data_IF_494669346135
#
_entry.id   IF_494669346135
#
_cell.length_a   1.000
_cell.length_b   1.000
_cell.length_c   1.000
_cell.angle_alpha   90.00
_cell.angle_beta   90.00
_cell.angle_gamma   90.00
#
_symmetry.space_group_name_H-M   'P 1'
#
loop_
_entity.id
_entity.type
_entity.pdbx_description
1 polymer ?
#
# COMPACT_ATOMS: atom_id res chain seq x y z
N UNK A 1 -9.11 -21.21 -7.68
CA UNK A 1 -9.27 -20.42 -8.57
C UNK A 1 -10.50 -19.34 -6.96
N UNK A 2 -9.70 -18.26 -7.26
CA UNK A 2 -9.92 -16.93 -6.02
C UNK A 2 -11.18 -16.58 -6.80
N UNK A 3 -12.16 -16.47 -5.81
CA UNK A 3 -13.71 -15.63 -6.43
C UNK A 3 -13.36 -14.05 -6.49
N UNK A 4 -13.71 -13.33 -7.75
CA UNK A 4 -13.59 -11.83 -8.25
C UNK A 4 -14.36 -11.04 -7.59
N UNK A 5 -13.66 -11.57 -5.93
CA UNK A 5 -14.44 -9.71 -5.34
C UNK A 5 -13.49 -8.94 -5.55
N UNK A 6 -13.99 -7.27 -5.74
CA UNK A 6 -13.46 -6.15 -5.74
C UNK A 6 -12.58 -6.34 -4.14
N UNK A 7 -11.28 -6.79 -4.10
CA UNK A 7 -10.62 -6.56 -3.49
C UNK A 7 -9.52 -5.48 -3.17
N UNK A 8 -9.19 -5.03 -1.59
CA UNK A 8 -7.97 -4.23 -1.20
C UNK A 8 -7.28 -5.02 -0.56
N UNK A 9 -5.65 -4.48 -1.13
CA UNK A 9 -4.88 -5.25 -0.37
C UNK A 9 -4.38 -4.45 0.25
N UNK A 10 -4.04 -3.68 1.57
CA UNK A 10 -2.97 -3.26 2.38
C UNK A 10 -1.98 -3.78 3.66
N UNK A 11 -1.12 -3.30 3.49
CA UNK A 11 -0.30 -3.23 4.71
C UNK A 11 1.35 -3.43 4.33
N UNK A 12 2.01 -3.65 5.10
CA UNK A 12 3.20 -4.06 4.92
C UNK A 12 3.86 -5.20 4.09
N UNK A 13 4.28 -4.68 2.86
CA UNK A 13 4.58 -6.03 1.98
C UNK A 13 5.90 -6.96 1.97
N UNK A 14 7.06 -6.32 3.04
CA UNK A 14 8.18 -6.13 2.86
C UNK A 14 9.14 -6.08 1.98
N UNK A 15 8.47 -5.90 0.96
CA UNK A 15 9.03 -5.84 -0.59
C UNK A 15 9.39 -4.74 -1.36
N UNK A 16 9.88 -4.27 -2.26
CA UNK A 16 9.51 -3.70 -3.14
C UNK A 16 9.72 -3.88 -4.41
N UNK A 17 8.73 -3.04 -5.48
CA UNK A 17 8.31 -3.78 -6.88
C UNK A 17 9.51 -3.22 -7.54
N UNK A 18 9.68 -1.85 -7.26
CA UNK A 18 10.94 -0.96 -8.16
C UNK A 18 11.74 -0.05 -7.25
N UNK A 19 12.53 -0.71 -7.31
CA UNK A 19 13.93 -0.33 -6.27
C UNK A 19 14.33 0.89 -6.44
N UNK A 20 14.69 1.70 -7.87
CA UNK A 20 14.67 3.10 -8.64
C UNK A 20 14.08 4.09 -8.17
N UNK A 21 12.27 3.39 -7.95
CA UNK A 21 11.72 4.40 -7.64
C UNK A 21 11.48 4.38 -5.51
N UNK A 22 11.20 3.35 -5.36
CA UNK A 22 10.91 3.35 -3.79
C UNK A 22 11.69 2.79 -2.80
N UNK A 23 13.00 2.88 -3.31
CA UNK A 23 14.10 2.42 -2.21
C UNK A 23 15.49 3.87 -2.91
N UNK A 24 15.98 4.04 -1.55
CA UNK A 24 17.02 4.98 -0.92
C UNK A 24 18.13 4.27 -0.02
N UNK A 25 19.20 4.75 -0.34
CA UNK A 25 20.39 4.30 0.12
C UNK A 25 20.63 3.06 -0.15
N UNK A 26 21.31 2.00 0.89
CA UNK A 26 22.01 0.43 0.79
C UNK A 26 20.81 -0.89 0.14
N UNK A 27 19.32 -0.34 0.01
CA UNK A 27 18.04 -0.81 -0.68
C UNK A 27 18.18 -0.68 -1.65
N UNK A 28 18.53 0.63 -2.13
CA UNK A 28 17.93 0.61 -3.83
C UNK A 28 18.68 -0.59 -4.55
N UNK A 29 19.86 -1.74 -4.56
CA UNK A 29 20.46 -2.80 -4.93
C UNK A 29 20.04 -3.49 -4.56
N UNK A 30 19.02 -3.76 -3.24
CA UNK A 30 18.23 -4.87 -2.57
C UNK A 30 17.41 -6.23 -3.78
N UNK A 31 17.41 -7.41 -3.81
CA UNK A 31 17.06 -7.93 -4.75
C UNK A 31 15.57 -8.59 -3.07
N UNK A 32 14.73 -8.71 -3.52
CA UNK A 32 13.73 -9.05 -2.83
C UNK A 32 12.48 -10.16 -3.19
N UNK A 33 12.48 -11.19 -2.64
CA UNK A 33 12.38 -12.38 -2.61
C UNK A 33 10.19 -12.45 -2.85
N UNK A 34 9.85 -11.53 -1.80
CA UNK A 34 8.28 -11.92 -1.98
C UNK A 34 7.73 -10.74 -3.27
N UNK A 35 8.57 -9.92 -3.97
CA UNK A 35 8.07 -9.62 -5.32
C UNK A 35 7.50 -10.07 -6.44
N UNK A 36 7.66 -11.23 -6.74
CA UNK A 36 7.37 -11.96 -7.85
C UNK A 36 5.71 -12.17 -7.44
N UNK A 37 5.46 -12.47 -5.50
CA UNK A 37 4.65 -13.26 -5.46
C UNK A 37 3.80 -12.10 -5.53
N UNK A 38 3.89 -10.86 -5.15
CA UNK A 38 2.96 -9.96 -5.15
C UNK A 38 2.80 -9.15 -6.09
N UNK A 39 3.68 -9.29 -7.33
CA UNK A 39 2.93 -9.21 -8.34
C UNK A 39 1.78 -10.17 -9.16
N UNK A 40 2.23 -11.08 -8.69
CA UNK A 40 1.21 -12.36 -9.01
C UNK A 40 -0.17 -11.72 -8.65
N UNK A 41 0.00 -11.60 -7.41
CA UNK A 41 -1.29 -11.05 -6.77
C UNK A 41 -1.93 -9.84 -7.34
N UNK A 42 -1.38 -8.36 -7.66
CA UNK A 42 -1.62 -7.53 -8.27
C UNK A 42 -2.25 -7.88 -9.72
N UNK A 43 -1.41 -8.40 -10.23
CA UNK A 43 -2.09 -9.00 -11.76
C UNK A 43 -3.28 -9.77 -11.41
N UNK A 44 -3.74 -10.77 -10.58
CA UNK A 44 -4.79 -11.70 -10.71
C UNK A 44 -6.15 -10.74 -10.02
N UNK A 45 -5.71 -10.11 -9.02
CA UNK A 45 -7.05 -9.20 -8.73
C UNK A 45 -7.45 -7.88 -9.44
N UNK A 46 -6.47 -7.84 -10.66
CA UNK A 46 -6.48 -6.53 -11.45
C UNK A 46 -6.44 -4.90 -10.17
N UNK A 47 -5.08 -4.96 -9.40
CA UNK A 47 -5.29 -4.10 -8.36
C UNK A 47 -4.15 -2.83 -9.02
N UNK A 48 -4.91 -1.75 -8.47
CA UNK A 48 -4.06 -0.60 -8.77
C UNK A 48 -2.96 -0.09 -7.37
N UNK A 49 -1.92 0.14 -7.79
CA UNK A 49 -1.27 1.14 -6.78
C UNK A 49 -1.89 2.28 -6.41
N UNK A 50 -2.45 2.92 -5.49
CA UNK A 50 -2.85 4.03 -4.65
C UNK A 50 -1.75 5.37 -4.91
N UNK A 51 -0.77 4.85 -4.15
CA UNK A 51 0.62 6.03 -4.50
C UNK A 51 0.83 6.51 -5.94
N UNK A 52 0.96 5.46 -6.61
CA UNK A 52 0.91 5.32 -8.12
C UNK A 52 0.02 5.63 -8.47
N UNK A 53 -0.76 5.76 -8.56
CA UNK A 53 -1.79 6.84 -9.64
C UNK A 53 -2.12 8.35 -9.31
N UNK A 54 -1.64 8.47 -7.35
CA UNK A 54 -1.77 9.79 -6.99
C UNK A 54 -1.15 10.94 -7.15
N UNK A 55 0.06 10.47 -7.49
CA UNK A 55 1.90 10.81 -7.70
C UNK A 55 3.05 10.31 -8.24
N UNK A 56 2.95 9.44 -9.07
CA UNK A 56 3.42 8.54 -10.05
C UNK A 56 4.46 8.47 -9.54
N UNK A 57 5.96 8.50 -10.38
CA UNK A 57 7.26 8.34 -9.57
C UNK A 57 7.83 9.07 -8.69
N UNK A 58 7.02 10.03 -7.80
CA UNK A 58 7.62 10.76 -6.40
C UNK A 58 7.71 9.50 -5.45
N UNK A 59 8.90 9.38 -4.42
CA UNK A 59 9.41 9.04 -3.45
C UNK A 59 9.06 9.17 -2.34
N UNK A 60 8.04 8.84 -1.54
CA UNK A 60 8.28 8.66 -0.42
C UNK A 60 8.18 7.31 0.41
N UNK A 61 8.77 7.40 1.96
CA UNK A 61 9.30 6.35 2.46
C UNK A 61 8.17 6.00 3.61
N UNK A 62 8.10 4.74 3.61
CA UNK A 62 7.17 4.29 4.46
C UNK A 62 7.69 3.48 5.52
N UNK A 63 9.08 3.36 5.13
CA UNK A 63 9.80 2.43 6.56
C UNK A 63 11.49 3.37 6.56
N UNK A 64 12.31 4.18 7.49
CA UNK A 64 12.84 4.44 7.54
C UNK A 64 14.10 3.90 8.90
N UNK A 65 15.15 3.47 8.47
CA UNK A 65 16.47 3.03 9.69
C UNK A 65 17.44 3.59 9.81
N UNK A 66 18.43 4.47 9.73
CA UNK A 66 19.10 5.34 9.95
C UNK A 66 19.12 6.08 7.99
N UNK A 67 20.19 5.68 7.17
CA UNK A 67 20.25 6.33 6.01
C UNK A 67 19.43 5.48 4.86
N UNK A 68 18.65 4.28 5.25
CA UNK A 68 18.24 3.59 4.37
C UNK A 68 16.87 3.85 4.23
N UNK A 69 16.18 4.07 2.77
CA UNK A 69 14.51 4.02 3.37
C UNK A 69 13.83 3.56 2.13
N UNK A 70 12.42 2.93 2.49
CA UNK A 70 11.95 2.08 1.48
C UNK A 70 10.57 2.51 1.61
N UNK A 71 9.67 2.49 0.41
CA UNK A 71 8.12 2.02 0.44
C UNK A 71 7.73 0.91 0.58
N UNK A 72 7.73 0.28 1.51
CA UNK A 72 6.91 -1.23 1.44
C UNK A 72 5.37 -0.88 2.17
N UNK A 73 4.97 -0.79 2.47
CA UNK A 73 3.57 -0.28 3.16
C UNK A 73 2.69 0.43 2.25
N UNK A 74 1.97 -0.19 1.22
CA UNK A 74 1.21 -0.20 -0.10
C UNK A 74 -0.39 0.11 0.67
N UNK A 75 -1.11 0.62 -0.74
CA UNK A 75 -2.30 0.13 -0.87
C UNK A 75 -2.84 -0.25 -1.91
N UNK A 76 -3.38 -1.62 -2.44
CA UNK A 76 -3.98 -1.65 -3.81
C UNK A 76 -5.15 -2.05 -3.41
N UNK A 77 -5.98 -1.27 -4.57
CA UNK A 77 -7.31 -1.19 -4.78
C UNK A 77 -7.66 -1.83 -6.13
N UNK A 78 -8.79 -2.75 -6.06
CA UNK A 78 -9.82 -2.95 -7.52
C UNK A 78 -9.44 -1.88 -8.96
N UNK A 79 -9.29 -1.52 -9.54
CA UNK A 79 -9.05 -0.75 -10.75
C UNK A 79 -10.36 -0.04 -10.97
N UNK A 80 -11.36 -1.28 -10.81
CA UNK A 80 -12.88 -0.75 -10.55
C UNK A 80 -13.37 0.53 -10.15
N UNK A 81 -12.23 1.02 -9.16
CA UNK A 81 -12.63 2.24 -8.33
C UNK A 81 -11.74 3.63 -8.35
N UNK A 82 -10.80 3.00 -9.43
CA UNK A 82 -9.87 4.17 -9.61
C UNK A 82 -10.15 5.51 -9.69
N UNK A 83 -11.20 5.98 -9.92
CA UNK A 83 -12.34 6.98 -9.93
C UNK A 83 -12.87 7.59 -9.13
N UNK A 84 -12.69 6.64 -7.58
CA UNK A 84 -13.20 6.77 -6.22
C UNK A 84 -11.75 7.43 -5.31
N UNK A 85 -10.90 7.28 -5.32
CA UNK A 85 -9.34 7.28 -4.87
C UNK A 85 -9.04 9.05 -4.56
N UNK A 86 -9.44 9.26 -3.79
CA UNK A 86 -9.09 10.71 -3.60
C UNK A 86 -7.58 11.52 -3.07
N UNK A 87 -7.15 10.55 -2.46
CA UNK A 87 -5.53 10.91 -1.86
C UNK A 87 -5.06 10.21 -1.56
N UNK A 88 -3.51 9.62 -1.02
CA UNK A 88 -2.96 8.86 -0.78
C UNK A 88 -1.75 9.55 0.07
N UNK A 89 -1.63 9.65 1.02
CA UNK A 89 -0.60 10.41 1.76
C UNK A 89 0.03 9.49 3.07
N UNK A 90 1.34 9.58 3.14
CA UNK A 90 2.23 9.39 4.39
C UNK A 90 2.47 10.26 5.59
N UNK A 91 1.76 9.62 6.85
CA UNK A 91 1.81 10.56 8.23
C UNK A 91 3.01 10.31 8.37
N UNK A 92 3.77 11.68 9.06
CA UNK A 92 4.79 11.89 9.95
C UNK A 92 4.13 11.80 11.34
N UNK A 93 4.79 11.23 12.62
CA UNK A 93 4.25 11.30 13.86
C UNK A 93 4.47 13.13 14.04
N UNK A 94 3.94 13.54 14.91
CA UNK A 94 4.11 14.97 15.58
C UNK A 94 5.75 14.71 15.89
N UNK A 95 6.60 15.90 15.92
CA UNK A 95 7.78 15.87 16.22
C UNK A 95 7.72 15.84 18.00
N UNK A 96 6.93 15.97 18.97
CA UNK A 96 6.55 15.73 20.41
C UNK A 96 6.19 14.43 20.40
N UNK A 97 6.18 13.37 19.78
CA UNK A 97 5.17 11.95 19.95
C UNK A 97 6.55 11.40 19.95
N UNK A 98 7.49 10.23 21.17
CA UNK A 98 8.36 9.32 21.16
C UNK A 98 7.85 8.42 20.12
N UNK A 99 9.14 8.16 19.03
CA UNK A 99 9.28 7.06 18.07
C UNK A 99 8.95 5.81 18.50
N UNK A 100 7.35 4.96 18.22
CA UNK A 100 7.14 3.96 18.96
C UNK A 100 7.66 2.76 17.82
N UNK A 101 8.15 2.97 16.39
CA UNK A 101 8.04 2.40 15.00
C UNK A 101 9.35 3.21 13.83
N UNK A 102 9.85 2.28 13.30
CA UNK A 102 10.53 2.72 11.90
C UNK A 102 9.30 3.11 11.16
N UNK A 103 8.51 2.49 10.98
CA UNK A 103 7.10 2.92 9.78
C UNK A 103 6.18 4.29 9.97
N UNK A 104 6.71 4.42 8.64
CA UNK A 104 5.03 5.81 8.88
C UNK A 104 3.66 5.38 8.28
N UNK A 105 2.60 5.71 8.87
CA UNK A 105 1.34 5.43 8.86
C UNK A 105 1.17 5.74 6.73
N UNK A 106 0.41 4.76 6.39
CA UNK A 106 -0.12 5.36 5.03
C UNK A 106 -1.63 5.53 4.85
N UNK A 107 -2.33 7.11 4.92
CA UNK A 107 -3.93 7.03 4.86
C UNK A 107 -4.23 7.10 3.03
N UNK A 108 -5.45 6.40 3.19
CA UNK A 108 -5.83 6.13 1.89
C UNK A 108 -6.94 6.89 1.89
N UNK A 109 -8.24 8.18 1.19
CA UNK A 109 -9.44 8.33 1.17
C UNK A 109 -9.72 8.19 0.02
N UNK A 110 -11.22 7.37 0.18
CA UNK A 110 -11.96 6.85 -1.09
C UNK A 110 -13.19 7.84 -1.01
N UNK A 111 -13.74 8.04 -1.84
CA UNK A 111 -15.27 8.70 -2.19
C UNK A 111 -15.84 7.81 -2.26
N UNK A 112 -16.80 7.52 -1.76
CA UNK A 112 -18.53 6.43 -1.84
C UNK A 112 -20.07 7.13 -2.46
N UNK A 113 -20.41 7.07 -3.56
CA UNK A 113 -21.72 7.88 -3.23
C UNK A 113 -23.15 7.45 -2.69
N UNK A 114 -23.33 8.09 -1.65
CA UNK A 114 -24.08 7.16 -0.45
C UNK A 114 -25.43 6.76 -0.94
N UNK A 115 -25.24 5.55 -1.96
CA UNK A 115 -26.07 4.63 -2.52
C UNK A 115 -26.28 3.12 -1.64
N UNK A 116 -25.08 3.09 -1.37
CA UNK A 116 -24.31 1.75 -1.30
C UNK A 116 -24.81 1.44 0.28
N UNK A 117 -25.44 0.20 0.50
CA UNK A 117 -25.43 -0.37 1.95
C UNK A 117 -24.41 -0.18 2.80
N UNK A 118 -23.92 0.65 3.99
CA UNK A 118 -23.05 0.82 4.54
C UNK A 118 -22.98 -0.47 5.96
N UNK A 119 -22.07 -1.01 5.93
CA UNK A 119 -21.41 -2.11 6.86
C UNK A 119 -20.04 -1.92 7.30
N UNK A 120 -20.77 -1.74 8.85
CA UNK A 120 -19.90 -0.92 9.67
C UNK A 120 -18.60 -1.79 10.14
N UNK A 121 -18.31 -2.97 9.48
CA UNK A 121 -17.38 -3.77 9.98
C UNK A 121 -16.67 -4.45 8.83
N UNK A 122 -15.29 -4.38 8.99
CA UNK A 122 -14.58 -5.41 7.48
C UNK A 122 -14.49 -6.57 8.08
N UNK A 123 -15.20 -7.46 8.22
CA UNK A 123 -14.83 -8.90 9.24
C UNK A 123 -13.36 -9.65 8.54
N UNK A 124 -12.32 -10.05 8.97
CA UNK A 124 -11.13 -11.11 8.43
C UNK A 124 -12.19 -12.43 8.53
N UNK A 125 -12.05 -12.93 7.04
CA UNK A 125 -12.87 -13.72 6.71
C UNK A 125 -11.43 -15.42 7.42
N UNK A 126 -12.13 -16.12 8.33
CA UNK A 126 -11.82 -16.63 9.08
C UNK A 126 -11.76 -18.21 8.63
N UNK A 127 -12.20 -18.32 7.51
CA UNK A 127 -12.40 -19.84 6.70
C UNK A 127 -11.62 -19.87 5.73
N UNK A 128 -10.40 -19.16 5.90
CA UNK A 128 -9.19 -19.30 4.77
C UNK A 128 -8.09 -19.78 5.19
N UNK A 129 -8.16 -20.47 6.63
CA UNK A 129 -7.08 -21.14 7.42
C UNK A 129 -7.28 -22.39 7.38
#
# INVERSE_FOLDING_TARGET
MFDSYPTFLVGDFNCVEDTDRDARGRRQSRQYSGVSALRKLIHNFKLRNAWVDTHGNDFVATWQRGPNMTRLDRFYFPEVLATHVLSCEVLHFPPDVPCITDHFPVSVKLFFEQSTTFRNHWKMDTTLV
#
